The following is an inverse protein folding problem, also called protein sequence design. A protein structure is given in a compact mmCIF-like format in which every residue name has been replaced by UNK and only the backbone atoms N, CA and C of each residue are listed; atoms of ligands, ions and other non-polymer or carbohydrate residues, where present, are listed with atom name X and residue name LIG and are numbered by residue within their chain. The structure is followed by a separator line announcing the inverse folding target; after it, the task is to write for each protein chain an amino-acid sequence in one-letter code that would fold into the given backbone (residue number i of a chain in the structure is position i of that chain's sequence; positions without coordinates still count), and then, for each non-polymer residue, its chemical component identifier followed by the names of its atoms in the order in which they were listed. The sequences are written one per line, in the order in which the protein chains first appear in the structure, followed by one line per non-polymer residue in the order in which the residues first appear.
data_IF_365116587008
#
_entry.id   IF_365116587008
#
_cell.length_a   1.000
_cell.length_b   1.000
_cell.length_c   1.000
_cell.angle_alpha   90.00
_cell.angle_beta   90.00
_cell.angle_gamma   90.00
#
_symmetry.space_group_name_H-M   'P 1'
#
loop_
_entity.id
_entity.type
_entity.pdbx_description
1 polymer ?
2 non-polymer ?
3 non-polymer ?
4 water ?
#
# COMPACT_ATOMS: atom_id res chain seq x y z
N UNK A 6 24.55 20.06 -3.92
CA UNK A 6 24.58 18.76 -4.68
C UNK A 6 23.19 18.13 -4.81
N UNK A 7 22.75 17.95 -6.04
CA UNK A 7 21.41 17.47 -6.33
C UNK A 7 21.39 15.95 -6.30
N UNK A 8 20.45 15.38 -5.57
CA UNK A 8 20.38 13.93 -5.37
C UNK A 8 19.09 13.41 -6.00
N UNK A 9 19.25 12.58 -7.03
CA UNK A 9 18.14 12.06 -7.82
C UNK A 9 18.07 10.55 -7.62
N UNK A 10 16.89 10.07 -7.21
CA UNK A 10 16.64 8.63 -7.08
C UNK A 10 15.76 8.18 -8.25
N UNK A 11 16.22 7.21 -9.01
CA UNK A 11 15.40 6.53 -9.99
C UNK A 11 14.91 5.22 -9.41
N UNK A 12 13.62 4.94 -9.61
CA UNK A 12 12.96 3.74 -9.09
C UNK A 12 12.34 3.01 -10.27
N UNK A 13 12.74 1.76 -10.48
CA UNK A 13 12.15 0.90 -11.48
C UNK A 13 11.49 -0.27 -10.77
N UNK A 14 10.41 -0.79 -11.35
CA UNK A 14 9.71 -1.92 -10.76
C UNK A 14 10.49 -3.21 -10.90
N UNK A 15 11.25 -3.38 -11.98
CA UNK A 15 11.92 -4.65 -12.19
C UNK A 15 13.17 -4.46 -13.04
N UNK A 16 14.00 -5.49 -13.15
CA UNK A 16 15.26 -5.32 -13.91
C UNK A 16 15.07 -4.99 -15.37
N UNK A 17 14.05 -5.54 -16.03
CA UNK A 17 13.85 -5.25 -17.45
C UNK A 17 13.63 -3.77 -17.68
N UNK A 18 12.84 -3.14 -16.81
CA UNK A 18 12.59 -1.71 -16.97
C UNK A 18 13.89 -0.91 -16.83
N UNK A 19 14.74 -1.30 -15.87
CA UNK A 19 15.94 -0.57 -15.49
C UNK A 19 17.10 -0.74 -16.46
N UNK A 20 17.10 -1.80 -17.25
CA UNK A 20 18.33 -2.26 -17.90
C UNK A 20 19.00 -1.16 -18.72
N UNK A 21 18.28 -0.52 -19.63
CA UNK A 21 18.93 0.43 -20.54
C UNK A 21 19.37 1.70 -19.80
N UNK A 22 18.64 2.14 -18.77
CA UNK A 22 19.11 3.27 -17.97
C UNK A 22 20.40 2.92 -17.24
N UNK A 23 20.48 1.70 -16.71
CA UNK A 23 21.71 1.25 -16.06
C UNK A 23 22.90 1.24 -17.02
N UNK A 24 22.66 1.08 -18.32
CA UNK A 24 23.74 1.14 -19.30
C UNK A 24 24.20 2.57 -19.59
N UNK A 25 23.39 3.59 -19.30
CA UNK A 25 23.68 4.96 -19.74
C UNK A 25 24.84 5.59 -19.00
N UNK A 26 25.04 5.18 -17.74
CA UNK A 26 26.07 5.74 -16.88
C UNK A 26 26.89 4.61 -16.30
N UNK A 27 28.15 4.86 -15.94
CA UNK A 27 28.98 3.82 -15.29
C UNK A 27 28.66 3.66 -13.81
N UNK A 28 27.47 3.14 -13.53
CA UNK A 28 27.03 2.86 -12.18
C UNK A 28 27.91 1.79 -11.53
N UNK A 29 27.98 1.84 -10.20
CA UNK A 29 28.60 0.80 -9.40
C UNK A 29 27.61 0.36 -8.34
N UNK A 30 27.72 -0.90 -7.92
CA UNK A 30 26.93 -1.41 -6.81
C UNK A 30 27.60 -0.99 -5.52
N UNK A 31 26.86 -0.33 -4.62
CA UNK A 31 27.43 0.04 -3.34
C UNK A 31 27.26 -1.08 -2.31
N UNK A 32 27.76 -0.82 -1.10
CA UNK A 32 27.72 -1.81 -0.03
C UNK A 32 26.31 -2.01 0.53
N UNK A 33 25.37 -1.15 0.16
CA UNK A 33 23.95 -1.29 0.50
C UNK A 33 23.18 -2.05 -0.55
N UNK A 34 23.85 -2.55 -1.59
CA UNK A 34 23.25 -3.41 -2.60
C UNK A 34 22.34 -2.69 -3.58
N UNK A 35 22.64 -1.42 -3.90
CA UNK A 35 21.95 -0.73 -4.98
C UNK A 35 22.95 0.07 -5.80
N UNK A 36 22.50 0.61 -6.93
CA UNK A 36 23.39 1.23 -7.91
C UNK A 36 23.52 2.72 -7.66
N UNK A 37 24.73 3.23 -7.86
CA UNK A 37 25.02 4.63 -7.62
C UNK A 37 26.04 5.14 -8.62
N UNK A 38 25.92 6.42 -8.95
CA UNK A 38 26.84 7.12 -9.84
C UNK A 38 26.81 8.60 -9.45
N UNK A 39 27.95 9.28 -9.51
CA UNK A 39 27.92 10.71 -9.26
C UNK A 39 28.90 11.41 -10.20
N UNK A 40 28.59 12.66 -10.52
CA UNK A 40 29.50 13.51 -11.28
C UNK A 40 29.04 14.94 -11.10
N UNK A 41 30.01 15.85 -11.05
CA UNK A 41 29.71 17.27 -10.88
C UNK A 41 28.87 17.41 -9.61
N UNK A 42 27.73 18.05 -9.67
CA UNK A 42 26.90 18.32 -8.52
C UNK A 42 25.77 17.30 -8.38
N UNK A 43 25.75 16.21 -9.12
CA UNK A 43 24.62 15.30 -9.17
C UNK A 43 24.97 13.90 -8.68
N UNK A 44 24.20 13.40 -7.78
CA UNK A 44 24.20 12.01 -7.34
C UNK A 44 22.99 11.36 -8.00
N UNK A 45 23.23 10.25 -8.68
CA UNK A 45 22.20 9.50 -9.37
C UNK A 45 22.21 8.08 -8.82
N UNK A 46 21.15 7.71 -8.09
CA UNK A 46 21.01 6.36 -7.53
C UNK A 46 19.85 5.65 -8.21
N UNK A 47 19.95 4.33 -8.29
CA UNK A 47 18.91 3.50 -8.89
C UNK A 47 18.53 2.39 -7.94
N UNK A 48 17.24 2.25 -7.70
CA UNK A 48 16.70 1.12 -6.96
C UNK A 48 15.69 0.38 -7.81
N UNK A 49 15.72 -0.96 -7.73
CA UNK A 49 14.83 -1.84 -8.47
C UNK A 49 14.00 -2.59 -7.45
N UNK A 50 12.67 -2.52 -7.58
CA UNK A 50 11.81 -2.97 -6.49
C UNK A 50 11.76 -4.49 -6.38
N UNK A 51 11.57 -5.16 -7.52
CA UNK A 51 11.33 -6.60 -7.54
C UNK A 51 12.47 -7.21 -8.35
N UNK A 52 13.50 -7.70 -7.67
CA UNK A 52 14.54 -8.48 -8.33
C UNK A 52 14.34 -9.96 -8.11
N UNK A 53 13.70 -10.32 -7.01
CA UNK A 53 13.41 -11.68 -6.64
C UNK A 53 11.91 -11.93 -6.59
N UNK A 54 11.56 -13.20 -6.70
CA UNK A 54 10.24 -13.66 -6.32
C UNK A 54 9.16 -13.41 -7.36
N UNK A 55 7.94 -13.72 -6.92
CA UNK A 55 6.76 -13.52 -7.75
C UNK A 55 6.13 -12.15 -7.53
N UNK A 56 6.41 -11.47 -6.42
CA UNK A 56 5.79 -10.18 -6.19
C UNK A 56 6.74 -9.25 -5.44
N UNK A 57 6.52 -7.95 -5.63
CA UNK A 57 7.15 -6.97 -4.79
C UNK A 57 6.52 -6.95 -3.41
N UNK A 58 7.32 -6.49 -2.44
CA UNK A 58 6.89 -6.42 -1.05
C UNK A 58 6.97 -4.97 -0.58
N UNK A 59 6.18 -4.66 0.44
CA UNK A 59 6.13 -3.28 0.92
C UNK A 59 7.49 -2.80 1.38
N UNK A 60 8.32 -3.69 1.95
CA UNK A 60 9.63 -3.28 2.46
C UNK A 60 10.62 -2.92 1.36
N UNK A 61 10.24 -3.01 0.09
CA UNK A 61 11.10 -2.50 -0.96
C UNK A 61 11.30 -0.99 -0.86
N UNK A 62 10.32 -0.25 -0.30
CA UNK A 62 10.46 1.19 -0.12
C UNK A 62 9.92 1.63 1.24
N UNK A 63 10.06 0.79 2.25
CA UNK A 63 9.57 1.08 3.58
C UNK A 63 10.63 0.62 4.58
N UNK A 64 11.23 1.55 5.34
CA UNK A 64 11.01 3.01 5.30
C UNK A 64 11.51 3.60 3.98
N UNK A 65 10.88 4.68 3.54
CA UNK A 65 11.26 5.27 2.26
C UNK A 65 12.66 5.86 2.34
N UNK A 66 13.42 5.80 1.25
CA UNK A 66 14.75 6.43 1.25
C UNK A 66 14.65 7.91 1.56
N UNK A 67 15.48 8.38 2.47
CA UNK A 67 15.53 9.78 2.86
C UNK A 67 16.65 10.50 2.13
N UNK A 68 16.51 11.83 2.03
CA UNK A 68 17.61 12.68 1.64
C UNK A 68 17.69 13.04 0.17
N UNK A 69 16.86 12.46 -0.70
CA UNK A 69 16.91 12.83 -2.11
C UNK A 69 16.14 14.12 -2.35
N UNK A 70 16.42 14.75 -3.49
CA UNK A 70 15.74 15.98 -3.92
C UNK A 70 14.60 15.73 -4.90
N UNK A 71 14.61 14.59 -5.58
CA UNK A 71 13.56 14.23 -6.50
C UNK A 71 13.61 12.72 -6.66
N UNK A 72 12.43 12.10 -6.77
CA UNK A 72 12.33 10.71 -7.18
C UNK A 72 11.70 10.69 -8.56
N UNK A 73 12.19 9.83 -9.44
CA UNK A 73 11.53 9.53 -10.71
C UNK A 73 11.26 8.03 -10.76
N UNK A 74 10.00 7.67 -10.87
CA UNK A 74 9.59 6.30 -11.15
C UNK A 74 9.43 6.19 -12.65
N UNK A 75 10.28 5.40 -13.29
CA UNK A 75 10.16 5.10 -14.71
C UNK A 75 9.77 3.63 -14.90
N UNK A 76 8.84 3.36 -15.81
CA UNK A 76 8.45 1.98 -16.02
C UNK A 76 7.53 1.80 -17.21
N UNK A 77 7.18 0.54 -17.39
CA UNK A 77 6.27 0.11 -18.43
C UNK A 77 4.85 0.31 -17.93
N UNK A 78 3.91 0.56 -18.86
CA UNK A 78 2.52 0.64 -18.51
C UNK A 78 1.68 0.10 -19.65
N UNK A 79 0.62 -0.61 -19.28
CA UNK A 79 -0.36 -1.04 -20.26
C UNK A 79 -1.25 0.10 -20.70
N UNK A 80 -1.69 0.06 -21.95
CA UNK A 80 -2.64 1.02 -22.51
C UNK A 80 -4.02 0.37 -22.54
N UNK A 81 -4.95 0.98 -21.82
CA UNK A 81 -6.31 0.48 -21.72
C UNK A 81 -7.30 1.26 -22.60
N UNK A 82 -6.81 2.16 -23.42
CA UNK A 82 -7.59 2.89 -24.39
C UNK A 82 -6.85 2.72 -25.71
N UNK A 83 -7.52 2.30 -26.79
CA UNK A 83 -6.82 2.14 -28.08
C UNK A 83 -6.28 3.43 -28.66
N UNK A 84 -6.63 4.59 -28.13
CA UNK A 84 -6.09 5.85 -28.66
C UNK A 84 -4.70 6.19 -28.13
N UNK A 85 -4.13 5.31 -27.32
CA UNK A 85 -2.76 5.46 -26.83
C UNK A 85 -1.91 4.57 -27.72
N UNK A 86 -1.00 5.11 -28.54
CA UNK A 86 -0.10 4.26 -29.30
C UNK A 86 0.89 3.59 -28.36
N UNK A 87 1.40 2.45 -28.78
CA UNK A 87 2.46 1.76 -28.02
C UNK A 87 3.81 2.41 -28.28
N UNK A 88 4.77 2.10 -27.42
CA UNK A 88 6.15 2.60 -27.52
C UNK A 88 6.21 4.12 -27.40
N UNK A 89 5.26 4.70 -26.70
CA UNK A 89 5.20 6.14 -26.50
C UNK A 89 5.43 6.46 -25.02
N UNK A 90 6.27 7.44 -24.74
CA UNK A 90 6.63 7.83 -23.39
C UNK A 90 5.75 8.98 -22.92
N UNK A 91 5.17 8.84 -21.73
CA UNK A 91 4.33 9.87 -21.12
C UNK A 91 4.87 10.23 -19.76
N UNK A 92 4.54 11.44 -19.33
CA UNK A 92 4.67 11.80 -17.94
C UNK A 92 3.28 11.81 -17.32
N UNK A 93 3.21 11.59 -16.01
CA UNK A 93 1.94 11.34 -15.32
C UNK A 93 1.53 12.57 -14.54
N UNK A 94 0.24 12.89 -14.60
CA UNK A 94 -0.31 14.01 -13.84
C UNK A 94 -0.85 13.55 -12.52
N UNK A 95 -1.56 12.43 -12.50
CA UNK A 95 -2.03 11.86 -11.25
C UNK A 95 -2.06 10.36 -11.41
N UNK A 96 -1.96 9.67 -10.27
CA UNK A 96 -1.93 8.23 -10.19
C UNK A 96 -2.97 7.80 -9.18
N UNK A 97 -3.78 6.83 -9.56
CA UNK A 97 -4.78 6.30 -8.65
C UNK A 97 -4.54 4.82 -8.44
N UNK A 98 -4.64 4.40 -7.19
CA UNK A 98 -4.68 2.98 -6.86
C UNK A 98 -6.13 2.56 -6.90
N UNK A 99 -6.41 1.46 -7.57
CA UNK A 99 -7.74 0.91 -7.61
C UNK A 99 -7.75 -0.49 -7.04
N UNK A 100 -8.74 -0.77 -6.14
CA UNK A 100 -9.04 -2.09 -5.59
C UNK A 100 -10.28 -2.65 -6.28
N UNK A 101 -10.15 -3.59 -7.23
CA UNK A 101 -11.32 -3.94 -8.02
C UNK A 101 -12.42 -4.65 -7.22
N UNK A 102 -12.10 -5.35 -6.12
CA UNK A 102 -13.16 -6.07 -5.41
C UNK A 102 -14.10 -5.13 -4.65
N UNK A 103 -13.67 -3.90 -4.36
CA UNK A 103 -14.49 -2.95 -3.65
C UNK A 103 -14.76 -1.68 -4.45
N UNK A 104 -14.05 -1.46 -5.54
CA UNK A 104 -14.09 -0.22 -6.31
C UNK A 104 -13.57 0.98 -5.52
N UNK A 105 -12.95 0.77 -4.38
CA UNK A 105 -12.40 1.89 -3.64
C UNK A 105 -11.10 2.32 -4.29
N UNK A 106 -10.92 3.65 -4.37
CA UNK A 106 -9.75 4.26 -4.98
C UNK A 106 -9.10 5.27 -4.04
N UNK A 107 -7.80 5.47 -4.25
CA UNK A 107 -7.08 6.62 -3.75
C UNK A 107 -6.37 7.25 -4.94
N UNK A 108 -6.02 8.52 -4.83
CA UNK A 108 -5.43 9.24 -5.96
C UNK A 108 -4.50 10.31 -5.43
N UNK A 109 -3.32 10.41 -6.03
CA UNK A 109 -2.34 11.45 -5.75
C UNK A 109 -1.86 12.11 -7.02
N UNK A 110 -1.67 13.43 -6.95
CA UNK A 110 -1.02 14.16 -8.02
C UNK A 110 0.48 13.88 -7.99
N UNK A 111 1.07 13.87 -9.17
CA UNK A 111 2.48 13.63 -9.45
C UNK A 111 3.01 14.86 -10.18
N UNK A 112 4.30 15.13 -10.06
CA UNK A 112 4.89 16.29 -10.71
C UNK A 112 5.24 15.96 -12.17
N UNK A 113 4.63 16.59 -13.17
CA UNK A 113 4.96 16.24 -14.56
C UNK A 113 6.36 16.66 -14.96
N UNK A 114 6.96 15.84 -15.81
CA UNK A 114 8.26 16.11 -16.41
C UNK A 114 8.07 17.05 -17.61
N UNK A 115 8.89 18.08 -17.77
CA UNK A 115 8.74 18.95 -18.94
C UNK A 115 8.93 18.21 -20.25
N UNK A 116 8.18 18.65 -21.27
CA UNK A 116 8.32 18.23 -22.66
C UNK A 116 7.90 16.79 -22.90
N UNK A 117 7.26 16.14 -21.93
CA UNK A 117 6.63 14.87 -22.18
C UNK A 117 5.13 15.05 -22.20
N UNK A 118 4.41 14.31 -23.04
CA UNK A 118 2.97 14.42 -23.07
C UNK A 118 2.35 13.82 -21.81
N UNK A 119 1.18 14.36 -21.47
CA UNK A 119 0.54 14.11 -20.19
C UNK A 119 -0.38 12.90 -20.28
N UNK A 120 -0.44 12.14 -19.18
CA UNK A 120 -1.37 11.02 -19.07
C UNK A 120 -1.69 10.75 -17.60
N UNK A 121 -2.81 10.06 -17.41
CA UNK A 121 -3.23 9.56 -16.11
C UNK A 121 -2.89 8.10 -15.99
N UNK A 122 -2.57 7.68 -14.77
CA UNK A 122 -2.10 6.35 -14.46
C UNK A 122 -2.99 5.75 -13.38
N UNK A 123 -3.35 4.48 -13.56
CA UNK A 123 -3.98 3.66 -12.53
C UNK A 123 -3.06 2.50 -12.22
N UNK A 124 -2.83 2.27 -10.92
CA UNK A 124 -2.03 1.16 -10.43
C UNK A 124 -2.96 0.08 -9.89
N UNK A 125 -2.70 -1.17 -10.29
CA UNK A 125 -3.46 -2.30 -9.79
C UNK A 125 -2.50 -3.45 -9.51
N UNK A 126 -2.88 -4.30 -8.57
CA UNK A 126 -2.03 -5.40 -8.13
C UNK A 126 -1.84 -6.43 -9.23
N UNK A 127 -2.89 -6.92 -9.79
CA UNK A 127 -2.76 -8.01 -10.75
C UNK A 127 -2.54 -7.46 -12.15
N UNK A 128 -1.88 -8.20 -13.03
CA UNK A 128 -1.73 -7.74 -14.41
C UNK A 128 -3.11 -7.54 -15.03
N UNK A 129 -3.24 -6.43 -15.75
CA UNK A 129 -4.53 -6.02 -16.30
C UNK A 129 -4.64 -6.54 -17.73
N UNK A 130 -5.52 -7.52 -17.93
CA UNK A 130 -5.76 -8.13 -19.23
C UNK A 130 -7.25 -8.23 -19.51
N UNK A 131 -8.09 -7.56 -18.72
CA UNK A 131 -9.55 -7.65 -18.92
C UNK A 131 -9.90 -7.23 -20.34
N UNK A 132 -9.54 -6.01 -20.70
CA UNK A 132 -9.81 -5.48 -22.03
C UNK A 132 -9.59 -3.99 -22.03
N UNK A 133 -10.34 -3.31 -22.88
CA UNK A 133 -10.25 -1.86 -22.93
C UNK A 133 -11.33 -1.24 -22.05
N UNK A 134 -11.08 -0.01 -21.61
CA UNK A 134 -11.95 0.61 -20.62
C UNK A 134 -12.17 2.08 -20.91
N UNK A 135 -13.39 2.52 -20.59
CA UNK A 135 -13.82 3.87 -20.95
C UNK A 135 -13.00 4.93 -20.21
N UNK A 136 -12.63 4.64 -18.96
CA UNK A 136 -12.08 5.66 -18.07
C UNK A 136 -10.66 5.33 -17.59
N UNK A 137 -9.96 4.46 -18.28
CA UNK A 137 -8.55 4.20 -17.97
C UNK A 137 -7.70 4.63 -19.13
N UNK A 138 -6.49 5.09 -18.80
CA UNK A 138 -5.50 5.47 -19.79
C UNK A 138 -4.36 4.48 -19.63
N UNK A 139 -3.32 4.80 -18.87
CA UNK A 139 -2.23 3.89 -18.62
C UNK A 139 -2.45 3.12 -17.33
N UNK A 140 -1.96 1.88 -17.28
CA UNK A 140 -2.12 0.99 -16.13
C UNK A 140 -0.76 0.37 -15.80
N UNK A 141 -0.38 0.43 -14.53
CA UNK A 141 0.86 -0.21 -14.06
C UNK A 141 0.54 -0.92 -12.74
N UNK A 142 1.59 -1.26 -11.98
CA UNK A 142 1.44 -1.90 -10.68
C UNK A 142 1.95 -1.05 -9.52
N UNK A 143 3.10 -0.38 -9.68
CA UNK A 143 3.82 0.17 -8.53
C UNK A 143 3.75 1.68 -8.39
N UNK A 144 3.24 2.38 -9.40
CA UNK A 144 3.24 3.83 -9.39
C UNK A 144 2.62 4.47 -8.16
N UNK A 145 1.40 4.05 -7.78
CA UNK A 145 0.79 4.69 -6.63
C UNK A 145 1.61 4.46 -5.38
N UNK A 146 2.00 3.20 -5.16
CA UNK A 146 2.82 2.86 -3.99
C UNK A 146 4.02 3.78 -3.89
N UNK A 147 4.70 4.01 -5.03
CA UNK A 147 5.90 4.82 -4.98
C UNK A 147 5.57 6.27 -4.65
N UNK A 148 4.54 6.82 -5.32
CA UNK A 148 4.14 8.20 -5.05
C UNK A 148 3.75 8.40 -3.60
N UNK A 149 3.06 7.42 -3.02
CA UNK A 149 2.65 7.56 -1.63
C UNK A 149 3.84 7.47 -0.68
N UNK A 150 4.79 6.59 -0.98
CA UNK A 150 5.98 6.56 -0.13
C UNK A 150 6.78 7.86 -0.24
N UNK A 151 6.82 8.45 -1.45
CA UNK A 151 7.54 9.71 -1.61
C UNK A 151 6.93 10.80 -0.73
N UNK A 152 5.61 10.77 -0.55
CA UNK A 152 4.93 11.76 0.29
C UNK A 152 5.38 11.68 1.74
N UNK A 153 5.87 10.52 2.20
CA UNK A 153 6.28 10.35 3.58
C UNK A 153 7.58 11.08 3.92
N UNK A 154 8.43 11.32 2.92
CA UNK A 154 9.69 12.05 3.09
C UNK A 154 9.62 13.42 2.45
N UNK A 155 8.44 13.84 2.02
CA UNK A 155 8.21 15.17 1.49
C UNK A 155 9.09 15.43 0.27
N UNK A 156 9.30 14.40 -0.51
CA UNK A 156 10.15 14.52 -1.66
C UNK A 156 9.29 14.54 -2.90
N UNK A 157 9.48 15.48 -3.83
CA UNK A 157 8.70 15.46 -5.07
C UNK A 157 8.94 14.17 -5.84
N UNK A 158 7.91 13.71 -6.52
CA UNK A 158 7.91 12.46 -7.29
C UNK A 158 7.37 12.71 -8.69
N UNK A 159 8.13 12.30 -9.69
CA UNK A 159 7.68 12.37 -11.07
C UNK A 159 7.66 10.96 -11.64
N UNK A 160 6.89 10.78 -12.70
CA UNK A 160 6.75 9.48 -13.32
C UNK A 160 6.92 9.57 -14.83
N UNK A 161 7.64 8.59 -15.37
CA UNK A 161 7.77 8.37 -16.81
C UNK A 161 7.24 6.97 -17.07
N UNK A 162 6.23 6.85 -17.93
CA UNK A 162 5.64 5.57 -18.27
C UNK A 162 5.59 5.43 -19.78
N UNK A 163 6.14 4.32 -20.28
CA UNK A 163 6.09 4.01 -21.71
C UNK A 163 4.99 2.96 -21.97
N UNK A 164 4.16 3.23 -22.96
CA UNK A 164 3.10 2.27 -23.29
C UNK A 164 3.69 0.97 -23.86
N UNK A 165 3.40 -0.13 -23.18
CA UNK A 165 4.11 -1.37 -23.44
C UNK A 165 3.25 -2.50 -23.95
N UNK A 166 1.92 -2.37 -23.91
CA UNK A 166 1.03 -3.43 -24.34
C UNK A 166 -0.37 -2.88 -24.26
N UNK A 167 -1.28 -3.36 -25.11
CA UNK A 167 -2.69 -3.17 -24.86
C UNK A 167 -3.12 -4.22 -23.84
N UNK A 168 -4.06 -3.83 -22.98
CA UNK A 168 -4.43 -4.60 -21.80
C UNK A 168 -5.41 -5.76 -22.15
N UNK A 169 -5.00 -6.60 -23.09
CA UNK A 169 -5.75 -7.81 -23.45
C UNK A 169 -4.82 -9.02 -23.34
N UNK A 170 -5.41 -10.21 -23.38
CA UNK A 170 -4.59 -11.42 -23.36
C UNK A 170 -3.63 -11.44 -24.55
N UNK A 171 -4.15 -11.21 -25.76
CA UNK A 171 -3.31 -11.24 -26.95
C UNK A 171 -2.23 -10.17 -26.92
N UNK A 172 -2.51 -9.04 -26.30
CA UNK A 172 -1.58 -7.93 -26.24
C UNK A 172 -0.36 -8.18 -25.40
N UNK A 173 -0.36 -9.22 -24.58
CA UNK A 173 0.79 -9.39 -23.69
C UNK A 173 2.04 -9.85 -24.43
N UNK A 174 1.91 -10.50 -25.59
CA UNK A 174 3.10 -10.92 -26.33
C UNK A 174 3.98 -9.74 -26.71
N UNK A 175 3.38 -8.58 -27.02
CA UNK A 175 4.17 -7.41 -27.39
C UNK A 175 5.09 -7.00 -26.24
N UNK A 176 4.56 -6.97 -25.02
CA UNK A 176 5.40 -6.69 -23.85
C UNK A 176 6.52 -7.71 -23.73
N UNK A 177 6.18 -8.99 -23.91
CA UNK A 177 7.17 -10.05 -23.78
C UNK A 177 8.34 -9.85 -24.73
N UNK A 178 8.06 -9.36 -25.93
CA UNK A 178 9.02 -9.39 -27.03
C UNK A 178 9.74 -8.06 -27.25
N UNK A 179 9.38 -7.01 -26.51
CA UNK A 179 9.90 -5.68 -26.78
C UNK A 179 10.48 -5.03 -25.52
N UNK A 180 10.91 -5.83 -24.55
CA UNK A 180 11.40 -5.23 -23.30
C UNK A 180 12.62 -4.34 -23.52
N UNK A 181 13.55 -4.71 -24.42
CA UNK A 181 14.73 -3.87 -24.67
C UNK A 181 14.32 -2.52 -25.26
N UNK A 182 13.47 -2.54 -26.31
CA UNK A 182 13.01 -1.28 -26.90
C UNK A 182 12.30 -0.42 -25.88
N UNK A 183 11.47 -1.01 -25.05
CA UNK A 183 10.70 -0.25 -24.06
C UNK A 183 11.63 0.35 -23.01
N UNK A 184 12.58 -0.45 -22.51
CA UNK A 184 13.55 0.05 -21.54
C UNK A 184 14.41 1.17 -22.13
N UNK A 185 14.74 1.08 -23.41
CA UNK A 185 15.47 2.13 -24.09
C UNK A 185 14.70 3.44 -24.12
N UNK A 186 13.38 3.39 -24.34
CA UNK A 186 12.59 4.63 -24.34
C UNK A 186 12.65 5.30 -22.98
N UNK A 187 12.62 4.50 -21.92
CA UNK A 187 12.78 5.07 -20.57
C UNK A 187 14.13 5.78 -20.43
N UNK A 188 15.20 5.13 -20.88
CA UNK A 188 16.53 5.72 -20.77
C UNK A 188 16.62 7.03 -21.54
N UNK A 189 16.04 7.07 -22.74
CA UNK A 189 16.07 8.29 -23.54
C UNK A 189 15.29 9.43 -22.89
N UNK A 190 14.25 9.12 -22.14
CA UNK A 190 13.49 10.18 -21.46
C UNK A 190 14.19 10.66 -20.20
N UNK A 191 14.92 9.77 -19.53
CA UNK A 191 15.60 10.12 -18.29
C UNK A 191 16.77 11.06 -18.55
N UNK A 192 17.50 10.85 -19.64
CA UNK A 192 18.72 11.63 -19.84
C UNK A 192 18.54 13.14 -19.80
N UNK A 193 17.64 13.77 -20.59
CA UNK A 193 17.49 15.22 -20.50
C UNK A 193 17.12 15.72 -19.12
N UNK A 194 16.44 14.91 -18.31
CA UNK A 194 16.17 15.31 -16.93
C UNK A 194 17.47 15.38 -16.15
N UNK A 195 18.24 14.28 -16.14
CA UNK A 195 19.56 14.30 -15.49
C UNK A 195 20.36 15.52 -15.92
N UNK A 196 20.37 15.77 -17.23
CA UNK A 196 21.21 16.84 -17.78
C UNK A 196 20.77 18.21 -17.28
N UNK A 197 19.46 18.43 -17.09
CA UNK A 197 19.00 19.73 -16.64
C UNK A 197 19.47 20.10 -15.24
N UNK A 198 19.85 19.13 -14.41
CA UNK A 198 20.26 19.39 -13.03
C UNK A 198 21.77 19.49 -12.88
N UNK A 199 22.52 19.41 -13.97
CA UNK A 199 23.95 19.71 -13.91
C UNK A 199 24.12 21.21 -13.80
N UNK A 200 24.93 21.64 -12.83
CA UNK A 200 25.10 23.06 -12.55
C UNK A 200 26.53 23.52 -12.84
N UNK B 6 11.83 8.17 19.16
CA UNK B 6 11.27 6.79 19.19
C UNK B 6 9.79 6.81 18.79
N UNK B 7 9.46 6.05 17.75
CA UNK B 7 8.09 5.94 17.28
C UNK B 7 7.30 5.02 18.19
N UNK B 8 6.06 5.38 18.47
CA UNK B 8 5.22 4.64 19.41
C UNK B 8 3.93 4.20 18.73
N UNK B 9 3.75 2.88 18.61
CA UNK B 9 2.64 2.27 17.89
C UNK B 9 1.77 1.49 18.87
N UNK B 10 0.47 1.71 18.80
CA UNK B 10 -0.51 0.96 19.58
C UNK B 10 -1.34 0.09 18.63
N UNK B 11 -1.31 -1.22 18.88
CA UNK B 11 -2.17 -2.14 18.15
C UNK B 11 -3.30 -2.58 19.06
N UNK B 12 -4.52 -2.61 18.52
CA UNK B 12 -5.72 -2.99 19.28
C UNK B 12 -6.41 -4.16 18.54
N UNK B 13 -6.61 -5.26 19.26
CA UNK B 13 -7.38 -6.42 18.82
C UNK B 13 -8.59 -6.57 19.72
N UNK B 14 -9.69 -7.06 19.17
CA UNK B 14 -10.91 -7.27 19.95
C UNK B 14 -10.95 -8.57 20.72
N UNK B 15 -10.16 -9.57 20.36
CA UNK B 15 -10.19 -10.80 21.15
C UNK B 15 -8.89 -11.57 20.98
N UNK B 16 -8.59 -12.48 21.90
CA UNK B 16 -7.29 -13.14 21.87
C UNK B 16 -7.05 -13.97 20.63
N UNK B 17 -8.07 -14.62 20.06
CA UNK B 17 -7.84 -15.44 18.87
C UNK B 17 -7.39 -14.58 17.68
N UNK B 18 -7.95 -13.39 17.54
CA UNK B 18 -7.54 -12.51 16.46
C UNK B 18 -6.11 -12.03 16.67
N UNK B 19 -5.71 -11.83 17.94
CA UNK B 19 -4.39 -11.31 18.26
C UNK B 19 -3.30 -12.36 18.26
N UNK B 20 -3.64 -13.65 18.29
CA UNK B 20 -2.69 -14.67 18.75
C UNK B 20 -1.45 -14.74 17.87
N UNK B 21 -1.60 -14.67 16.55
CA UNK B 21 -0.45 -14.82 15.69
C UNK B 21 0.40 -13.56 15.70
N UNK B 22 -0.22 -12.37 15.82
CA UNK B 22 0.57 -11.14 15.92
C UNK B 22 1.42 -11.16 17.17
N UNK B 23 0.88 -11.69 18.26
CA UNK B 23 1.62 -11.75 19.51
C UNK B 23 2.81 -12.70 19.41
N UNK B 24 2.76 -13.68 18.49
CA UNK B 24 3.87 -14.59 18.25
C UNK B 24 5.00 -13.93 17.45
N UNK B 25 4.81 -12.74 16.92
CA UNK B 25 5.80 -12.14 16.04
C UNK B 25 6.98 -11.55 16.79
N UNK B 26 6.80 -11.14 18.04
CA UNK B 26 7.82 -10.47 18.82
C UNK B 26 7.85 -11.02 20.23
N UNK B 27 8.97 -10.93 20.91
CA UNK B 27 9.11 -11.39 22.31
C UNK B 27 8.56 -10.32 23.26
N UNK B 28 7.26 -10.18 23.20
CA UNK B 28 6.55 -9.19 24.01
C UNK B 28 6.70 -9.52 25.49
N UNK B 29 6.60 -8.49 26.32
CA UNK B 29 6.45 -8.60 27.76
C UNK B 29 5.01 -8.26 28.11
N UNK B 30 4.45 -8.95 29.11
CA UNK B 30 3.09 -8.68 29.55
C UNK B 30 3.14 -7.67 30.69
N UNK B 31 2.67 -6.46 30.41
CA UNK B 31 2.67 -5.39 31.40
C UNK B 31 1.56 -5.57 32.40
N UNK B 32 0.39 -5.99 31.93
CA UNK B 32 -0.77 -6.27 32.77
C UNK B 32 -1.73 -7.05 31.89
N UNK B 33 -2.91 -7.34 32.42
CA UNK B 33 -3.83 -8.20 31.71
C UNK B 33 -4.07 -7.64 30.31
N UNK B 34 -3.81 -8.46 29.31
CA UNK B 34 -4.18 -8.11 27.95
C UNK B 34 -3.43 -6.88 27.41
N UNK B 35 -2.24 -6.59 27.95
CA UNK B 35 -1.47 -5.43 27.49
C UNK B 35 -0.02 -5.89 27.38
N UNK B 36 0.50 -5.91 26.16
CA UNK B 36 1.80 -6.48 25.81
C UNK B 36 2.66 -5.35 25.25
N UNK B 37 3.95 -5.40 25.56
CA UNK B 37 4.86 -4.33 25.14
C UNK B 37 6.15 -4.91 24.58
N UNK B 38 6.65 -4.27 23.54
CA UNK B 38 7.93 -4.62 22.94
C UNK B 38 8.62 -3.37 22.45
N UNK B 39 9.94 -3.30 22.62
CA UNK B 39 10.62 -2.17 22.03
C UNK B 39 12.01 -2.54 21.54
N UNK B 40 12.43 -1.82 20.52
CA UNK B 40 13.83 -1.64 20.19
C UNK B 40 14.16 -0.18 20.46
N UNK B 41 15.34 0.24 20.01
CA UNK B 41 15.75 1.62 20.26
C UNK B 41 14.83 2.61 19.58
N UNK B 42 14.38 2.31 18.37
CA UNK B 42 13.65 3.30 17.57
C UNK B 42 12.13 3.14 17.64
N UNK B 43 11.61 2.02 18.13
CA UNK B 43 10.18 1.73 17.99
C UNK B 43 9.66 1.09 19.28
N UNK B 44 8.57 1.64 19.81
CA UNK B 44 7.80 1.00 20.85
C UNK B 44 6.54 0.45 20.22
N UNK B 45 6.27 -0.82 20.47
CA UNK B 45 5.09 -1.52 19.96
C UNK B 45 4.31 -2.08 21.13
N UNK B 46 3.13 -1.53 21.38
CA UNK B 46 2.24 -1.99 22.42
C UNK B 46 1.01 -2.62 21.77
N UNK B 47 0.51 -3.68 22.41
CA UNK B 47 -0.67 -4.39 21.95
C UNK B 47 -1.68 -4.46 23.08
N UNK B 48 -2.90 -4.02 22.80
CA UNK B 48 -4.04 -4.14 23.70
C UNK B 48 -5.05 -5.09 23.10
N UNK B 49 -5.50 -6.05 23.90
CA UNK B 49 -6.57 -6.98 23.52
C UNK B 49 -7.76 -6.62 24.39
N UNK B 50 -8.88 -6.31 23.76
CA UNK B 50 -10.07 -5.98 24.53
C UNK B 50 -10.54 -7.17 25.37
N UNK B 51 -11.22 -6.89 26.49
CA UNK B 51 -11.71 -7.95 27.35
C UNK B 51 -13.08 -8.48 26.94
N UNK B 52 -13.81 -7.73 26.12
CA UNK B 52 -15.04 -8.19 25.50
C UNK B 52 -15.17 -7.47 24.17
N UNK B 53 -16.13 -7.90 23.35
CA UNK B 53 -16.23 -7.40 21.99
C UNK B 53 -16.96 -6.05 21.95
N UNK B 54 -16.85 -5.40 20.77
CA UNK B 54 -17.80 -4.34 20.41
C UNK B 54 -17.61 -3.05 21.20
N UNK B 55 -18.66 -2.22 21.19
CA UNK B 55 -18.52 -0.88 21.78
C UNK B 55 -18.27 -0.96 23.28
N UNK B 56 -18.92 -1.92 23.97
CA UNK B 56 -18.67 -2.12 25.40
C UNK B 56 -17.18 -2.40 25.67
N UNK B 57 -16.55 -3.23 24.87
CA UNK B 57 -15.15 -3.53 25.10
C UNK B 57 -14.24 -2.36 24.80
N UNK B 58 -14.57 -1.59 23.75
CA UNK B 58 -13.81 -0.38 23.44
C UNK B 58 -13.88 0.61 24.60
N UNK B 59 -15.09 0.88 25.10
CA UNK B 59 -15.27 1.81 26.21
C UNK B 59 -14.49 1.33 27.43
N UNK B 60 -14.56 0.04 27.73
CA UNK B 60 -13.86 -0.47 28.91
C UNK B 60 -12.36 -0.26 28.80
N UNK B 61 -11.78 -0.46 27.61
CA UNK B 61 -10.33 -0.47 27.45
C UNK B 61 -9.74 0.88 27.07
N UNK B 62 -10.51 1.75 26.39
CA UNK B 62 -9.96 2.92 25.73
C UNK B 62 -10.65 4.22 26.18
N UNK B 63 -11.19 4.20 27.39
CA UNK B 63 -11.83 5.37 27.98
C UNK B 63 -11.33 5.42 29.42
N UNK B 64 -10.38 6.32 29.73
CA UNK B 64 -9.79 7.32 28.81
C UNK B 64 -8.90 6.70 27.73
N UNK B 65 -8.78 7.39 26.60
CA UNK B 65 -7.89 6.93 25.54
C UNK B 65 -6.45 7.19 25.92
N UNK B 66 -5.55 6.25 25.64
CA UNK B 66 -4.12 6.47 25.92
C UNK B 66 -3.57 7.60 25.05
N UNK B 67 -2.84 8.52 25.67
CA UNK B 67 -2.13 9.54 24.91
C UNK B 67 -0.71 9.06 24.68
N UNK B 68 -0.02 9.72 23.77
CA UNK B 68 1.40 9.53 23.61
C UNK B 68 1.81 8.70 22.41
N UNK B 69 0.89 7.97 21.79
CA UNK B 69 1.24 7.18 20.62
C UNK B 69 1.28 8.05 19.37
N UNK B 70 2.04 7.56 18.40
CA UNK B 70 2.12 8.21 17.09
C UNK B 70 1.16 7.62 16.07
N UNK B 71 0.62 6.41 16.32
CA UNK B 71 -0.31 5.74 15.43
C UNK B 71 -1.02 4.67 16.24
N UNK B 72 -2.32 4.54 16.03
CA UNK B 72 -3.11 3.40 16.48
C UNK B 72 -3.49 2.57 15.26
N UNK B 73 -3.38 1.24 15.40
CA UNK B 73 -3.83 0.29 14.39
C UNK B 73 -4.81 -0.68 15.04
N UNK B 74 -6.02 -0.73 14.52
CA UNK B 74 -7.00 -1.74 14.92
C UNK B 74 -7.00 -2.82 13.86
N UNK B 75 -6.60 -4.01 14.25
CA UNK B 75 -6.54 -5.18 13.38
C UNK B 75 -7.58 -6.20 13.80
N UNK B 76 -8.31 -6.78 12.85
CA UNK B 76 -9.27 -7.81 13.23
C UNK B 76 -9.98 -8.47 12.07
N UNK B 77 -10.85 -9.41 12.43
CA UNK B 77 -11.67 -10.13 11.47
C UNK B 77 -12.89 -9.26 11.12
N UNK B 78 -13.31 -9.29 9.85
CA UNK B 78 -14.46 -8.53 9.41
C UNK B 78 -15.34 -9.39 8.51
N UNK B 79 -16.64 -9.13 8.56
CA UNK B 79 -17.55 -9.80 7.67
C UNK B 79 -17.60 -9.12 6.33
N UNK B 80 -17.83 -9.91 5.29
CA UNK B 80 -17.97 -9.38 3.93
C UNK B 80 -19.45 -9.34 3.57
N UNK B 81 -19.97 -8.14 3.28
CA UNK B 81 -21.38 -7.93 2.99
C UNK B 81 -21.65 -7.75 1.49
N UNK B 82 -20.70 -8.17 0.64
CA UNK B 82 -20.89 -8.09 -0.82
C UNK B 82 -20.20 -9.35 -1.33
N UNK B 83 -20.86 -10.15 -2.16
CA UNK B 83 -20.23 -11.39 -2.63
C UNK B 83 -19.03 -11.16 -3.53
N UNK B 84 -18.79 -9.92 -3.97
CA UNK B 84 -17.61 -9.62 -4.77
C UNK B 84 -16.34 -9.55 -3.94
N UNK B 85 -16.46 -9.52 -2.63
CA UNK B 85 -15.30 -9.51 -1.73
C UNK B 85 -14.95 -10.96 -1.40
N UNK B 86 -13.77 -11.44 -1.78
CA UNK B 86 -13.40 -12.80 -1.38
C UNK B 86 -13.03 -12.87 0.10
N UNK B 87 -13.18 -14.06 0.67
CA UNK B 87 -12.73 -14.28 2.04
C UNK B 87 -11.22 -14.56 2.08
N UNK B 88 -10.65 -14.47 3.29
CA UNK B 88 -9.22 -14.65 3.53
C UNK B 88 -8.37 -13.58 2.86
N UNK B 89 -8.92 -12.40 2.67
CA UNK B 89 -8.22 -11.28 2.04
C UNK B 89 -8.06 -10.16 3.04
N UNK B 90 -6.83 -9.66 3.18
CA UNK B 90 -6.52 -8.55 4.09
C UNK B 90 -6.69 -7.20 3.41
N UNK B 91 -7.53 -6.36 4.00
CA UNK B 91 -7.77 -5.01 3.51
C UNK B 91 -7.31 -3.98 4.53
N UNK B 92 -7.02 -2.77 4.05
CA UNK B 92 -6.90 -1.59 4.87
C UNK B 92 -8.11 -0.70 4.63
N UNK B 93 -8.47 0.09 5.63
CA UNK B 93 -9.73 0.82 5.65
C UNK B 93 -9.51 2.29 5.34
N UNK B 94 -10.38 2.85 4.51
CA UNK B 94 -10.31 4.26 4.14
C UNK B 94 -11.30 5.12 4.89
N UNK B 95 -12.42 4.56 5.31
CA UNK B 95 -13.42 5.29 6.07
C UNK B 95 -14.24 4.28 6.87
N UNK B 96 -14.85 4.76 7.96
CA UNK B 96 -15.64 3.91 8.84
C UNK B 96 -16.89 4.66 9.27
N UNK B 97 -18.01 3.96 9.28
CA UNK B 97 -19.28 4.54 9.67
C UNK B 97 -19.99 3.55 10.60
N UNK B 98 -20.96 4.07 11.32
CA UNK B 98 -21.78 3.28 12.21
C UNK B 98 -23.09 2.98 11.49
N UNK B 99 -23.45 1.69 11.42
CA UNK B 99 -24.68 1.32 10.69
C UNK B 99 -25.91 1.96 11.31
N UNK B 100 -25.93 2.06 12.63
CA UNK B 100 -27.05 2.67 13.35
C UNK B 100 -26.54 3.60 14.43
N UNK B 108 -19.65 9.19 10.15
CA UNK B 108 -18.51 8.70 9.35
C UNK B 108 -17.14 9.37 9.68
N UNK B 109 -16.06 8.59 9.62
CA UNK B 109 -14.72 9.05 9.95
C UNK B 109 -13.71 8.50 8.95
N UNK B 110 -12.81 9.36 8.51
CA UNK B 110 -11.71 8.95 7.66
C UNK B 110 -10.72 8.16 8.49
N UNK B 111 -10.13 7.17 7.84
CA UNK B 111 -9.17 6.25 8.42
C UNK B 111 -7.93 6.30 7.53
N UNK B 112 -6.76 6.17 8.12
CA UNK B 112 -5.52 6.33 7.35
C UNK B 112 -5.09 5.00 6.73
N UNK B 113 -5.08 4.85 5.40
CA UNK B 113 -4.71 3.55 4.81
C UNK B 113 -3.25 3.15 5.06
N UNK B 114 -3.07 1.86 5.34
CA UNK B 114 -1.73 1.25 5.36
C UNK B 114 -1.30 1.02 3.93
N UNK B 115 -0.06 1.34 3.57
CA UNK B 115 0.37 1.14 2.19
C UNK B 115 0.36 -0.30 1.75
N UNK B 116 0.15 -0.46 0.45
CA UNK B 116 0.35 -1.73 -0.26
C UNK B 116 -0.62 -2.79 0.25
N UNK B 117 -1.83 -2.35 0.58
CA UNK B 117 -2.94 -3.22 0.93
C UNK B 117 -4.19 -2.82 0.14
N UNK B 118 -5.01 -3.79 -0.22
CA UNK B 118 -6.26 -3.44 -0.88
C UNK B 118 -7.16 -2.60 0.01
N UNK B 119 -7.98 -1.76 -0.61
CA UNK B 119 -8.73 -0.74 0.09
C UNK B 119 -10.20 -1.15 0.27
N UNK B 120 -10.77 -0.83 1.43
CA UNK B 120 -12.19 -1.05 1.65
C UNK B 120 -12.75 -0.06 2.64
N UNK B 121 -14.07 0.03 2.65
CA UNK B 121 -14.79 0.84 3.63
C UNK B 121 -15.40 -0.08 4.67
N UNK B 122 -15.49 0.42 5.90
CA UNK B 122 -15.95 -0.38 7.03
C UNK B 122 -17.22 0.19 7.63
N UNK B 123 -18.11 -0.71 8.02
CA UNK B 123 -19.30 -0.37 8.80
C UNK B 123 -19.27 -1.14 10.11
N UNK B 124 -19.40 -0.43 11.22
CA UNK B 124 -19.40 -1.02 12.55
C UNK B 124 -20.82 -1.15 13.06
N UNK B 125 -21.14 -2.34 13.56
CA UNK B 125 -22.47 -2.70 14.02
C UNK B 125 -22.39 -3.13 15.48
N UNK B 126 -23.55 -3.15 16.13
CA UNK B 126 -23.67 -3.49 17.54
C UNK B 126 -24.21 -4.90 17.77
N UNK B 127 -24.32 -5.71 16.72
CA UNK B 127 -24.70 -7.12 16.84
C UNK B 127 -24.17 -7.84 15.62
N UNK B 128 -23.92 -9.15 15.70
CA UNK B 128 -23.45 -9.88 14.51
C UNK B 128 -24.37 -9.67 13.32
N UNK B 129 -23.82 -9.18 12.22
CA UNK B 129 -24.59 -8.82 11.04
C UNK B 129 -24.68 -10.04 10.12
N UNK B 130 -25.91 -10.52 9.92
CA UNK B 130 -26.21 -11.68 9.10
C UNK B 130 -27.33 -11.39 8.09
N UNK B 131 -27.56 -10.12 7.77
CA UNK B 131 -28.69 -9.72 6.94
C UNK B 131 -28.45 -9.91 5.45
N UNK B 132 -27.34 -10.53 5.08
CA UNK B 132 -27.07 -10.80 3.70
C UNK B 132 -26.37 -9.64 3.05
N UNK B 133 -26.65 -9.43 1.76
CA UNK B 133 -25.92 -8.47 0.96
C UNK B 133 -26.80 -7.30 0.54
N UNK B 134 -28.03 -7.22 1.07
CA UNK B 134 -29.01 -6.23 0.63
C UNK B 134 -28.75 -4.86 1.26
N UNK B 135 -27.55 -4.35 1.01
CA UNK B 135 -27.20 -2.98 1.36
C UNK B 135 -25.85 -2.68 0.74
N UNK B 136 -25.57 -1.39 0.55
CA UNK B 136 -24.33 -0.95 -0.06
C UNK B 136 -23.19 -1.03 0.93
N UNK B 137 -23.02 -2.18 1.57
CA UNK B 137 -21.96 -2.35 2.55
C UNK B 137 -20.80 -3.13 1.95
N UNK B 138 -19.63 -3.02 2.60
CA UNK B 138 -18.43 -3.74 2.17
C UNK B 138 -17.99 -4.65 3.32
N UNK B 139 -17.11 -4.17 4.20
CA UNK B 139 -16.67 -4.96 5.34
C UNK B 139 -17.43 -4.48 6.58
N UNK B 140 -17.76 -5.43 7.45
CA UNK B 140 -18.57 -5.16 8.64
C UNK B 140 -17.83 -5.70 9.86
N UNK B 141 -17.73 -4.89 10.91
CA UNK B 141 -17.12 -5.30 12.18
C UNK B 141 -17.93 -4.73 13.33
N UNK B 142 -17.38 -4.80 14.55
CA UNK B 142 -18.04 -4.27 15.73
C UNK B 142 -17.28 -3.19 16.49
N UNK B 143 -15.98 -2.98 16.23
CA UNK B 143 -15.14 -2.11 17.05
C UNK B 143 -14.59 -0.89 16.34
N UNK B 144 -14.42 -0.92 15.02
CA UNK B 144 -13.57 0.06 14.38
C UNK B 144 -14.04 1.49 14.54
N UNK B 145 -15.33 1.74 14.35
CA UNK B 145 -15.85 3.10 14.47
C UNK B 145 -15.52 3.65 15.83
N UNK B 146 -15.75 2.84 16.86
CA UNK B 146 -15.58 3.31 18.23
C UNK B 146 -14.10 3.53 18.55
N UNK B 147 -13.22 2.68 18.01
CA UNK B 147 -11.78 2.90 18.18
C UNK B 147 -11.33 4.18 17.47
N UNK B 148 -11.76 4.37 16.22
CA UNK B 148 -11.41 5.62 15.53
C UNK B 148 -11.90 6.85 16.31
N UNK B 149 -13.09 6.79 16.91
CA UNK B 149 -13.58 7.89 17.72
C UNK B 149 -12.67 8.16 18.91
N UNK B 150 -12.19 7.11 19.59
CA UNK B 150 -11.28 7.32 20.70
C UNK B 150 -9.94 7.90 20.23
N UNK B 151 -9.42 7.45 19.09
CA UNK B 151 -8.16 7.98 18.59
C UNK B 151 -8.27 9.46 18.30
N UNK B 152 -9.42 9.89 17.78
CA UNK B 152 -9.58 11.32 17.49
C UNK B 152 -9.55 12.15 18.77
N UNK B 153 -10.01 11.61 19.89
CA UNK B 153 -9.93 12.36 21.15
C UNK B 153 -8.52 12.76 21.50
N UNK B 154 -7.53 11.94 21.13
CA UNK B 154 -6.12 12.21 21.43
C UNK B 154 -5.37 12.66 20.18
N UNK B 155 -6.08 13.03 19.13
CA UNK B 155 -5.49 13.61 17.94
C UNK B 155 -4.42 12.70 17.36
N UNK B 156 -4.68 11.39 17.39
CA UNK B 156 -3.76 10.38 16.94
C UNK B 156 -4.28 9.76 15.64
N UNK B 157 -3.43 9.65 14.62
CA UNK B 157 -3.83 8.92 13.42
C UNK B 157 -4.23 7.50 13.78
N UNK B 158 -5.22 7.00 13.05
CA UNK B 158 -5.72 5.66 13.21
C UNK B 158 -5.78 4.95 11.85
N UNK B 159 -5.25 3.73 11.81
CA UNK B 159 -5.29 2.83 10.67
C UNK B 159 -5.97 1.55 11.09
N UNK B 160 -6.51 0.84 10.11
CA UNK B 160 -7.18 -0.41 10.40
C UNK B 160 -6.82 -1.45 9.36
N UNK B 161 -6.62 -2.67 9.84
CA UNK B 161 -6.38 -3.84 9.00
C UNK B 161 -7.50 -4.83 9.30
N UNK B 162 -8.26 -5.19 8.27
CA UNK B 162 -9.43 -6.03 8.45
C UNK B 162 -9.35 -7.15 7.42
N UNK B 163 -9.37 -8.40 7.89
CA UNK B 163 -9.30 -9.56 7.01
C UNK B 163 -10.69 -10.13 6.90
N UNK B 164 -11.11 -10.40 5.67
CA UNK B 164 -12.46 -10.90 5.43
C UNK B 164 -12.55 -12.34 5.94
N UNK B 165 -13.45 -12.55 6.90
CA UNK B 165 -13.47 -13.77 7.68
C UNK B 165 -14.77 -14.55 7.58
N UNK B 166 -15.80 -13.98 6.97
CA UNK B 166 -17.09 -14.63 6.80
C UNK B 166 -17.92 -13.78 5.87
N UNK B 167 -18.90 -14.41 5.20
CA UNK B 167 -19.96 -13.66 4.56
C UNK B 167 -21.06 -13.38 5.58
N UNK B 168 -21.75 -12.25 5.39
CA UNK B 168 -22.79 -11.82 6.33
C UNK B 168 -24.13 -12.49 6.01
N UNK B 169 -24.09 -13.80 5.81
CA UNK B 169 -25.25 -14.68 5.67
C UNK B 169 -25.30 -15.64 6.85
N UNK B 170 -26.45 -16.28 7.02
CA UNK B 170 -26.66 -17.14 8.18
C UNK B 170 -25.64 -18.27 8.21
N UNK B 171 -25.12 -18.56 9.40
CA UNK B 171 -24.11 -19.58 9.64
C UNK B 171 -22.78 -19.25 9.00
N UNK B 172 -22.58 -18.01 8.52
CA UNK B 172 -21.32 -17.62 7.90
C UNK B 172 -20.14 -17.67 8.84
N UNK B 173 -20.41 -17.63 10.15
CA UNK B 173 -19.34 -17.71 11.14
C UNK B 173 -18.62 -19.06 11.07
N UNK B 174 -19.21 -20.05 10.42
CA UNK B 174 -18.52 -21.33 10.33
C UNK B 174 -17.20 -21.20 9.59
N UNK B 175 -17.13 -20.33 8.59
CA UNK B 175 -15.86 -20.13 7.88
C UNK B 175 -14.85 -19.51 8.82
N UNK B 176 -15.27 -18.51 9.58
CA UNK B 176 -14.38 -17.85 10.52
C UNK B 176 -13.86 -18.86 11.56
N UNK B 177 -14.74 -19.65 12.14
CA UNK B 177 -14.32 -20.63 13.15
C UNK B 177 -13.34 -21.65 12.58
N UNK B 178 -13.55 -22.09 11.35
CA UNK B 178 -12.67 -23.09 10.73
C UNK B 178 -11.31 -22.50 10.35
N UNK B 179 -11.24 -21.20 10.15
CA UNK B 179 -10.06 -20.55 9.58
C UNK B 179 -9.40 -19.58 10.55
N UNK B 180 -9.60 -19.77 11.85
CA UNK B 180 -9.13 -18.80 12.85
C UNK B 180 -7.63 -18.60 12.76
N UNK B 181 -6.88 -19.70 12.66
CA UNK B 181 -5.42 -19.59 12.59
C UNK B 181 -4.99 -18.86 11.34
N UNK B 182 -5.51 -19.26 10.18
CA UNK B 182 -5.10 -18.62 8.94
C UNK B 182 -5.46 -17.14 8.96
N UNK B 183 -6.64 -16.80 9.45
CA UNK B 183 -7.06 -15.41 9.52
C UNK B 183 -6.17 -14.59 10.45
N UNK B 184 -5.90 -15.13 11.63
CA UNK B 184 -5.02 -14.43 12.58
C UNK B 184 -3.63 -14.26 12.00
N UNK B 185 -3.14 -15.27 11.27
CA UNK B 185 -1.83 -15.17 10.62
C UNK B 185 -1.85 -14.13 9.51
N UNK B 186 -2.95 -14.00 8.76
CA UNK B 186 -3.02 -12.91 7.78
C UNK B 186 -2.84 -11.54 8.44
N UNK B 187 -3.46 -11.33 9.59
CA UNK B 187 -3.26 -10.06 10.29
C UNK B 187 -1.80 -9.88 10.68
N UNK B 188 -1.18 -10.93 11.22
CA UNK B 188 0.21 -10.85 11.66
C UNK B 188 1.11 -10.50 10.50
N UNK B 189 0.86 -11.08 9.31
CA UNK B 189 1.70 -10.83 8.15
C UNK B 189 1.50 -9.45 7.55
N UNK B 190 0.37 -8.83 7.80
CA UNK B 190 0.20 -7.42 7.45
C UNK B 190 0.84 -6.50 8.47
N UNK B 191 0.90 -6.90 9.75
CA UNK B 191 1.44 -6.04 10.81
C UNK B 191 2.97 -6.06 10.81
N UNK B 192 3.59 -7.22 10.57
CA UNK B 192 5.04 -7.33 10.72
C UNK B 192 5.78 -6.28 9.88
N UNK B 193 5.43 -6.03 8.62
CA UNK B 193 6.15 -4.99 7.87
C UNK B 193 5.89 -3.57 8.36
N UNK B 194 4.72 -3.29 8.96
CA UNK B 194 4.45 -1.95 9.49
C UNK B 194 5.46 -1.63 10.57
N UNK B 195 5.69 -2.58 11.46
CA UNK B 195 6.73 -2.42 12.47
C UNK B 195 8.06 -2.04 11.83
N UNK B 196 8.42 -2.75 10.75
CA UNK B 196 9.68 -2.47 10.09
C UNK B 196 9.68 -1.12 9.37
N UNK B 197 8.51 -0.55 9.10
CA UNK B 197 8.47 0.76 8.45
C UNK B 197 8.97 1.88 9.34
N UNK B 198 9.15 1.61 10.63
CA UNK B 198 9.55 2.64 11.59
C UNK B 198 10.96 2.40 12.12
N UNK B 199 11.74 1.58 11.44
CA UNK B 199 13.11 1.30 11.85
C UNK B 199 14.08 1.92 10.86
X LIG C 1 11.15 0.89 -33.92
X LIG C 1 10.04 -0.01 -33.61
X LIG C 1 12.14 0.83 -32.85
X LIG C 1 11.76 0.47 -35.19
X LIG C 1 10.66 2.27 -34.04
X LIG D 1 -16.79 -9.46 12.51
X LIG D 1 -16.54 -10.56 11.74
X LIG D 1 -17.59 -11.00 11.07
X LIG D 1 -18.59 -10.10 11.43
X LIG D 1 -19.94 -10.01 11.06
X LIG D 1 -20.53 -10.85 10.21
X LIG D 1 -20.67 -9.01 11.60
X LIG D 1 -20.08 -8.17 12.46
X LIG D 1 -18.82 -8.16 12.89
X LIG D 1 -18.12 -9.15 12.32
#
# INVERSE_FOLDING_TARGET
GSTGSMFKLLLIFADPAEAARTLSLFPFSLNKENFYTYHTENVLLDVMVLKTWGYRGVVQALSPPPSGYDLWINAGFAGAANPNIPLLKTYTITSVKELTPTTSVEEELEVTPIPRLPLAQLTSVRSPYRDGFHEHLQLVDMEGFFIAKQASLVACPCSMIKVSSDYTTREGQDFLKNNKVKLSQKLAEAIFPIYSSFIDV
GSTGSMFKLLLIFADPAEAARTLSLFPFSLNKENFYTYHTENVLLDVMVLKTWGYRGVVQALSPPPSGYDLWINAGFAGAANPNIPLLKTYTITSVKELTPTTSVEEELEVTPIPRLPLAQLTSVRSPYRDGFHEHLQLVDMEGFFIAKQASLVACPCSMIKVSSDYTTREGQDFLKNNKVKLSQKLAEAIFPIYSSFIDV
SO4 S O1 O2 O3 O4
ADE N9 C8 N7 C5 C6 N6 N1 C2 N3 C4
#
